data_IF_741043654478
#
_entry.id   IF_741043654478
#
_cell.length_a   1.000
_cell.length_b   1.000
_cell.length_c   1.000
_cell.angle_alpha   90.00
_cell.angle_beta   90.00
_cell.angle_gamma   90.00
#
_symmetry.space_group_name_H-M   'P 1'
#
loop_
_entity.id
_entity.type
_entity.pdbx_description
1 polymer ?
#
# COMPACT_ATOMS: atom_id res chain seq x y z
N UNK A 1 7.35 -13.92 -1.59
CA UNK A 1 7.23 -13.91 -0.41
C UNK A 1 5.35 -14.46 -0.01
N UNK A 2 4.92 -13.00 0.09
CA UNK A 2 3.57 -12.90 0.53
C UNK A 2 2.42 -13.30 -1.03
N UNK A 3 2.73 -13.58 -1.87
CA UNK A 3 2.18 -14.02 -3.46
C UNK A 3 1.87 -15.48 -2.38
N UNK A 4 3.66 -15.68 -2.82
CA UNK A 4 3.56 -17.48 -2.56
C UNK A 4 2.87 -17.95 -1.25
N UNK A 5 2.94 -17.24 -0.12
CA UNK A 5 1.84 -17.66 0.72
C UNK A 5 0.98 -17.80 0.53
N UNK A 6 -0.09 -17.16 -0.84
CA UNK A 6 -1.57 -16.68 -1.27
C UNK A 6 -2.27 -16.05 -0.62
N UNK A 7 -1.52 -14.84 -0.07
CA UNK A 7 -1.65 -13.60 0.43
C UNK A 7 -1.96 -12.01 -0.42
N UNK A 8 -2.48 -12.94 -1.87
CA UNK A 8 -2.84 -11.81 -2.82
C UNK A 8 -3.81 -10.89 -2.56
N UNK A 9 -4.58 -11.25 -1.71
CA UNK A 9 -5.73 -10.50 -1.20
C UNK A 9 -5.16 -9.66 -0.25
N UNK A 10 -4.11 -9.53 0.56
CA UNK A 10 -3.74 -8.41 1.71
C UNK A 10 -3.53 -7.30 1.18
N UNK A 11 -3.67 -6.40 1.47
CA UNK A 11 -3.06 -4.91 1.33
C UNK A 11 -1.90 -4.34 2.10
N UNK A 12 -0.89 -4.13 0.86
CA UNK A 12 0.63 -3.73 1.28
C UNK A 12 0.84 -2.38 1.81
N UNK A 13 1.02 -1.66 2.55
CA UNK A 13 1.46 -0.52 2.77
C UNK A 13 2.80 0.12 3.50
N UNK A 14 3.67 0.97 3.14
CA UNK A 14 4.55 1.40 3.43
C UNK A 14 4.52 2.66 4.21
N UNK A 15 5.23 3.04 4.86
CA UNK A 15 5.50 4.68 5.41
C UNK A 15 7.35 4.19 6.18
N UNK A 16 7.82 5.62 6.11
CA UNK A 16 8.95 6.12 6.44
C UNK A 16 9.40 7.15 5.58
N UNK A 17 10.63 7.22 5.51
CA UNK A 17 11.47 8.20 5.11
C UNK A 17 11.92 7.64 3.81
N UNK A 18 11.32 7.37 2.51
CA UNK A 18 11.27 7.28 1.24
C UNK A 18 11.81 7.75 0.40
N UNK A 19 12.61 7.41 -0.36
CA UNK A 19 13.30 8.61 -1.79
C UNK A 19 11.88 8.66 -2.94
N UNK A 20 11.78 9.62 -3.53
CA UNK A 20 10.83 10.07 -4.11
C UNK A 20 10.95 8.83 -5.33
N UNK A 21 11.80 8.65 -5.82
CA UNK A 21 12.13 8.01 -7.13
C UNK A 21 11.58 6.31 -6.66
N UNK A 22 12.41 6.14 -5.42
CA UNK A 22 11.69 4.72 -4.85
C UNK A 22 10.01 4.28 -5.00
N UNK A 23 9.72 5.62 -5.01
CA UNK A 23 7.81 5.15 -4.67
C UNK A 23 7.41 4.45 -6.06
N UNK A 24 7.93 4.46 -7.41
CA UNK A 24 6.74 4.00 -7.87
C UNK A 24 7.68 2.46 -8.41
N UNK A 25 8.61 2.38 -8.11
CA UNK A 25 9.61 0.95 -8.12
C UNK A 25 8.66 0.02 -6.87
N UNK A 26 8.28 0.45 -5.81
CA UNK A 26 7.49 -0.12 -4.55
C UNK A 26 6.11 -0.21 -4.92
N UNK A 27 5.15 0.67 -5.89
CA UNK A 27 4.20 0.33 -6.24
C UNK A 27 4.16 -0.85 -7.23
N UNK A 28 4.89 -0.54 -8.61
CA UNK A 28 4.62 -1.58 -9.50
C UNK A 28 5.44 -3.06 -9.34
N UNK A 29 6.37 -2.78 -8.61
CA UNK A 29 7.13 -4.00 -8.83
C UNK A 29 7.45 -4.97 -7.55
N UNK A 30 7.28 -4.39 -6.33
CA UNK A 30 6.68 -4.76 -5.41
C UNK A 30 5.25 -4.91 -4.60
N UNK A 31 4.82 -4.44 -5.66
CA UNK A 31 3.12 -5.05 -5.00
C UNK A 31 2.23 -4.14 -3.81
N UNK A 32 3.22 -2.69 -3.65
CA UNK A 32 2.55 -1.84 -2.66
C UNK A 32 1.52 -1.19 -2.53
N UNK A 33 0.14 -1.06 -2.18
CA UNK A 33 -0.66 -0.38 -2.81
C UNK A 33 -0.65 1.13 -2.57
N UNK A 34 0.25 1.36 -1.28
CA UNK A 34 0.22 2.66 -1.26
C UNK A 34 1.86 3.29 -0.38
N UNK A 35 2.18 4.30 -0.64
CA UNK A 35 3.51 4.80 0.12
C UNK A 35 2.67 6.29 0.56
N UNK A 36 3.24 5.71 2.04
CA UNK A 36 3.28 7.08 3.06
C UNK A 36 4.64 7.73 3.32
N UNK A 37 4.65 9.05 3.26
CA UNK A 37 6.61 9.58 3.81
C UNK A 37 5.58 10.56 4.33
N UNK A 38 7.06 11.61 5.15
CA UNK A 38 6.71 12.56 6.12
C UNK A 38 5.85 13.41 6.04
N UNK A 39 4.74 13.79 6.92
CA UNK A 39 3.86 14.93 6.86
C UNK A 39 2.86 14.35 6.03
N UNK A 40 2.04 13.16 5.45
CA UNK A 40 0.93 12.57 5.15
C UNK A 40 0.45 12.02 6.34
N UNK A 41 -1.20 12.86 6.31
CA UNK A 41 -2.15 12.59 7.58
C UNK A 41 -2.68 11.33 7.77
N UNK A 42 -2.96 11.25 8.87
CA UNK A 42 -3.71 10.08 9.69
C UNK A 42 -4.78 9.67 8.69
N UNK A 43 -5.80 10.83 8.27
CA UNK A 43 -6.73 10.48 7.45
C UNK A 43 -6.43 9.75 6.29
N UNK A 44 -5.59 10.32 5.28
CA UNK A 44 -5.53 9.69 4.23
C UNK A 44 -5.06 8.19 4.38
N UNK A 45 -4.45 7.52 5.80
CA UNK A 45 -4.05 6.44 5.74
C UNK A 45 -5.06 5.77 6.03
N UNK A 46 -6.42 6.15 6.85
CA UNK A 46 -7.37 5.56 6.90
C UNK A 46 -8.48 5.26 5.64
N UNK A 47 -8.40 6.50 4.55
CA UNK A 47 -9.14 6.68 3.48
C UNK A 47 -8.56 5.40 2.94
N UNK A 48 -7.30 5.30 2.24
CA UNK A 48 -6.39 4.25 1.83
C UNK A 48 -7.06 2.98 2.10
N UNK A 49 -6.85 2.45 3.65
CA UNK A 49 -7.19 1.55 3.92
C UNK A 49 -8.95 1.02 3.65
N UNK A 50 -9.91 1.93 4.10
CA UNK A 50 -11.26 1.67 4.05
C UNK A 50 -11.78 1.65 2.20
N UNK A 51 -10.51 2.28 1.63
CA UNK A 51 -11.40 2.44 -0.20
C UNK A 51 -10.63 1.13 -0.45
N UNK A 52 -9.34 0.34 -0.06
CA UNK A 52 -8.87 -0.76 -0.79
C UNK A 52 -9.11 -1.74 -0.39
N UNK A 53 -9.80 -2.14 0.80
CA UNK A 53 -10.28 -3.35 1.85
C UNK A 53 -11.95 -3.54 1.32
N UNK A 54 -12.37 -2.71 0.73
CA UNK A 54 -13.95 -2.84 0.01
C UNK A 54 -14.08 -3.16 -1.15
N UNK A 55 -12.87 -2.60 -1.90
CA UNK A 55 -12.97 -2.74 -3.74
C UNK A 55 -12.27 -4.60 -3.40
N UNK A 56 -10.96 -5.23 -2.48
CA UNK A 56 -11.13 -6.60 -2.01
C UNK A 56 -12.10 -7.72 -1.68
N UNK A 57 -12.64 -6.65 -1.11
CA UNK A 57 -14.19 -7.81 -0.44
C UNK A 57 -15.39 -7.95 -1.34
N UNK A 58 -15.35 -7.08 -2.45
CA UNK A 58 -16.33 -7.21 -3.61
C UNK A 58 -15.82 -7.64 -4.96
N UNK A 59 -14.65 -8.46 -5.28
CA UNK A 59 -13.94 -9.02 -5.89
C UNK A 59 -13.58 -10.51 -6.13
#
# INVERSE_FOLDING_TARGET
LLDEKGGKDIILLVGGTIPLEDIEFLKKECGVTEVFVPGTTIQSIVDCILKNVKRKMEG
#
